data_IF_830430474299
#
_entry.id   IF_830430474299
#
_cell.length_a   1.000
_cell.length_b   1.000
_cell.length_c   1.000
_cell.angle_alpha   90.00
_cell.angle_beta   90.00
_cell.angle_gamma   90.00
#
_symmetry.space_group_name_H-M   'P 1'
#
loop_
_entity.id
_entity.type
_entity.pdbx_description
1 polymer ?
#
# COMPACT_ATOMS: atom_id res chain seq x y z
N UNK A 1 36.81 -4.15 -7.09
CA UNK A 1 35.24 -3.68 -5.84
C UNK A 1 33.73 -3.25 -7.54
N UNK A 2 34.78 -2.72 -8.59
CA UNK A 2 34.27 -2.42 -9.89
C UNK A 2 33.11 -4.07 -10.76
N UNK A 3 33.83 -4.97 -10.24
CA UNK A 3 33.75 -5.71 -11.85
C UNK A 3 31.67 -6.53 -10.64
N UNK A 4 32.00 -6.66 -9.44
CA UNK A 4 30.91 -7.34 -9.15
C UNK A 4 29.72 -6.51 -9.45
N UNK A 5 29.87 -5.00 -9.61
CA UNK A 5 28.80 -4.16 -9.73
C UNK A 5 28.22 -4.80 -11.36
N UNK A 6 28.51 -4.95 -12.13
CA UNK A 6 28.32 -5.19 -13.56
C UNK A 6 27.58 -6.37 -13.94
N UNK A 7 27.49 -7.17 -13.08
CA UNK A 7 26.73 -8.48 -12.84
C UNK A 7 25.68 -8.79 -12.58
N UNK A 8 24.62 -7.65 -11.53
CA UNK A 8 23.72 -7.42 -10.76
C UNK A 8 22.40 -6.90 -11.57
N UNK A 9 21.71 -7.83 -12.33
CA UNK A 9 20.30 -6.93 -12.45
C UNK A 9 19.46 -6.41 -11.98
N UNK A 10 18.48 -5.80 -12.22
CA UNK A 10 17.87 -4.22 -11.35
C UNK A 10 16.77 -5.39 -9.85
N UNK A 11 16.31 -6.58 -10.35
CA UNK A 11 15.80 -7.14 -9.21
C UNK A 11 16.84 -7.56 -8.08
N UNK A 12 18.15 -8.21 -8.29
CA UNK A 12 19.16 -8.25 -7.12
C UNK A 12 19.27 -6.02 -6.45
N UNK A 13 19.34 -5.51 -7.31
CA UNK A 13 19.56 -4.15 -6.70
C UNK A 13 18.19 -3.73 -5.65
N UNK A 14 17.30 -4.26 -6.35
CA UNK A 14 15.70 -3.76 -5.80
C UNK A 14 15.99 -4.63 -4.10
N UNK A 15 16.29 -5.27 -4.50
CA UNK A 15 16.48 -6.28 -3.21
C UNK A 15 17.25 -5.99 -2.00
N UNK A 16 18.48 -5.30 -2.18
CA UNK A 16 18.95 -5.07 -1.42
C UNK A 16 18.52 -3.23 -1.00
N UNK A 17 18.32 -2.50 -1.48
CA UNK A 17 17.27 -1.13 -1.48
C UNK A 17 16.43 -1.71 -0.77
N UNK A 18 15.61 -2.60 -0.46
CA UNK A 18 14.20 -3.29 0.37
C UNK A 18 15.09 -3.30 2.00
N UNK A 19 15.95 -4.06 1.57
CA UNK A 19 17.01 -5.23 2.70
C UNK A 19 17.78 -3.41 3.70
N UNK A 20 18.03 -2.58 3.04
CA UNK A 20 18.55 -1.28 3.36
C UNK A 20 17.70 -0.70 4.49
N UNK A 21 16.80 0.20 3.63
CA UNK A 21 15.91 0.69 3.75
C UNK A 21 14.39 0.20 4.24
N UNK A 22 14.02 -0.58 3.92
CA UNK A 22 12.44 -1.54 4.87
C UNK A 22 12.76 -1.70 6.47
N UNK A 23 13.33 -0.39 7.18
CA UNK A 23 13.04 -0.63 8.44
C UNK A 23 11.73 -0.56 8.86
N UNK A 24 11.48 -1.25 10.75
CA UNK A 24 10.37 -1.11 11.10
C UNK A 24 9.95 0.20 11.17
N UNK A 25 10.39 1.54 11.52
CA UNK A 25 9.93 3.00 11.21
C UNK A 25 9.18 3.32 10.04
N UNK A 26 9.93 2.78 8.49
CA UNK A 26 9.55 2.88 7.34
C UNK A 26 8.14 2.35 7.22
N UNK A 27 7.97 1.05 7.72
CA UNK A 27 7.09 0.08 7.70
C UNK A 27 5.65 0.58 8.40
N UNK A 28 6.07 1.01 9.39
CA UNK A 28 5.03 2.21 10.58
C UNK A 28 4.73 3.07 9.65
N UNK A 29 5.29 4.24 9.17
CA UNK A 29 4.82 5.47 8.13
C UNK A 29 4.22 4.71 7.22
N UNK A 30 4.54 3.56 6.32
CA UNK A 30 3.60 3.38 5.11
C UNK A 30 2.14 2.48 5.47
N UNK A 31 1.97 2.12 6.79
CA UNK A 31 1.16 1.63 7.62
C UNK A 31 0.07 2.55 7.77
N UNK A 32 0.71 3.38 8.72
CA UNK A 32 -0.33 5.09 8.60
C UNK A 32 -0.48 5.29 7.19
N UNK A 33 -0.39 5.72 6.62
CA UNK A 33 -0.43 6.38 5.34
C UNK A 33 -1.17 5.56 4.73
N UNK A 34 -1.36 4.13 4.81
CA UNK A 34 -2.46 3.37 4.07
C UNK A 34 -3.64 3.22 4.79
N UNK A 35 -3.76 3.58 6.17
CA UNK A 35 -4.40 3.70 6.61
C UNK A 35 -5.22 4.84 7.31
N UNK A 36 -4.99 5.61 6.79
CA UNK A 36 -5.38 7.40 7.28
C UNK A 36 -5.97 7.93 5.63
N UNK A 37 -5.65 7.14 4.79
CA UNK A 37 -6.35 7.53 3.53
C UNK A 37 -7.50 6.55 2.89
N UNK A 38 -8.33 6.99 3.43
CA UNK A 38 -9.81 6.60 2.81
C UNK A 38 -10.41 6.80 1.60
N UNK A 39 -10.66 5.91 1.12
CA UNK A 39 -11.60 6.34 -0.61
C UNK A 39 -12.41 7.15 -0.01
N UNK A 40 -12.62 8.33 -1.05
CA UNK A 40 -13.95 9.12 -0.96
C UNK A 40 -14.00 9.49 -2.46
N UNK A 41 -15.42 9.82 -2.81
CA UNK A 41 -15.81 10.04 -4.27
C UNK A 41 -15.59 10.99 -5.50
N UNK A 42 -14.81 11.56 -4.43
CA UNK A 42 -13.72 12.94 -5.22
C UNK A 42 -12.71 12.40 -6.00
N UNK A 43 -12.16 11.55 -5.92
CA UNK A 43 -11.19 10.63 -6.05
C UNK A 43 -10.91 10.00 -7.63
N UNK A 44 -10.72 9.63 -7.82
CA UNK A 44 -10.03 8.16 -9.13
C UNK A 44 -10.21 7.67 -8.60
N UNK A 45 -11.10 6.71 -8.77
CA UNK A 45 -10.98 5.29 -8.23
C UNK A 45 -9.67 4.52 -8.37
N UNK A 46 -9.54 4.15 -10.20
CA UNK A 46 -8.31 3.54 -10.28
C UNK A 46 -6.89 3.86 -10.13
N UNK A 47 -6.75 5.29 -9.91
CA UNK A 47 -5.55 6.19 -9.64
C UNK A 47 -5.52 5.78 -7.56
N UNK A 48 -6.39 5.88 -7.05
CA UNK A 48 -6.59 5.47 -5.94
C UNK A 48 -6.17 4.12 -5.45
N UNK A 49 -7.11 2.82 -6.09
CA UNK A 49 -6.77 2.20 -5.80
C UNK A 49 -5.41 1.08 -6.19
N UNK A 50 -4.61 1.71 -7.12
CA UNK A 50 -3.26 1.90 -7.66
C UNK A 50 -2.44 1.98 -6.51
N UNK A 51 -2.31 3.65 -5.95
CA UNK A 51 -1.85 3.82 -5.03
C UNK A 51 -1.65 2.84 -4.06
N UNK A 52 -2.88 2.90 -3.50
CA UNK A 52 -2.97 2.24 -2.12
C UNK A 52 -2.72 0.48 -2.20
N UNK A 53 -2.45 -0.32 -3.07
CA UNK A 53 -1.58 -1.44 -3.82
C UNK A 53 -0.71 -1.19 -3.66
N UNK A 54 0.29 -0.23 -4.30
CA UNK A 54 1.51 0.03 -4.02
C UNK A 54 1.79 -0.01 -2.98
N UNK A 55 1.29 0.64 -1.89
CA UNK A 55 1.33 0.43 -0.46
C UNK A 55 1.31 -0.60 0.06
N UNK A 56 0.37 -1.50 -0.09
CA UNK A 56 0.33 -2.61 0.68
C UNK A 56 1.28 -3.61 0.15
N UNK A 57 1.82 -3.95 -1.20
CA UNK A 57 3.03 -4.52 -1.92
C UNK A 57 4.65 -3.91 -0.99
N UNK A 58 4.31 -2.75 -0.82
CA UNK A 58 5.68 -2.27 0.13
C UNK A 58 5.78 -2.35 1.30
N UNK A 59 4.46 -2.56 2.20
CA UNK A 59 4.27 -3.08 3.68
C UNK A 59 4.64 -4.49 3.68
N UNK A 60 4.18 -5.64 2.99
CA UNK A 60 3.88 -7.11 2.51
C UNK A 60 4.21 -7.50 1.13
N UNK A 61 5.34 -7.51 0.91
CA UNK A 61 5.49 -8.42 -1.06
C UNK A 61 4.79 -9.13 -1.11
N UNK A 62 4.64 -10.05 -0.26
CA UNK A 62 3.86 -11.89 0.04
C UNK A 62 2.96 -11.88 -0.17
N UNK A 63 2.01 -10.19 0.47
CA UNK A 63 0.69 -10.31 0.27
C UNK A 63 0.04 -10.60 -0.92
N UNK A 64 -1.07 -11.93 -1.01
CA UNK A 64 -1.85 -11.84 -1.87
C UNK A 64 -3.22 -11.56 -2.43
N UNK A 65 -3.76 -11.69 -3.59
CA UNK A 65 -4.06 -10.73 -4.30
C UNK A 65 -5.72 -10.35 -3.83
N UNK A 66 -6.03 -11.89 -2.86
CA UNK A 66 -7.27 -11.54 -1.97
C UNK A 66 -7.06 -10.36 -0.69
N UNK A 67 -6.83 -10.81 0.24
CA UNK A 67 -5.82 -10.32 1.30
C UNK A 67 -5.77 -8.77 0.77
N UNK A 68 -5.21 -8.12 -0.43
CA UNK A 68 -5.20 -6.91 -0.51
C UNK A 68 -6.45 -6.23 -1.46
N UNK A 69 -7.10 -6.93 -2.01
CA UNK A 69 -8.48 -6.90 -2.32
C UNK A 69 -9.35 -6.52 -1.75
N UNK A 70 -9.37 -7.63 -0.34
CA UNK A 70 -10.42 -6.90 0.97
C UNK A 70 -9.31 -5.52 1.96
N UNK A 71 -8.14 -5.58 2.13
CA UNK A 71 -7.94 -4.24 2.97
C UNK A 71 -7.93 -3.08 1.80
N UNK A 72 -8.10 -3.48 0.57
CA UNK A 72 -8.88 -2.21 -0.13
C UNK A 72 -10.10 -1.65 0.12
N UNK A 73 -10.70 -2.98 0.23
CA UNK A 73 -12.38 -2.46 0.32
C UNK A 73 -12.42 -2.49 1.57
N UNK A 74 -12.62 -2.19 2.44
CA UNK A 74 -11.77 -1.98 4.00
C UNK A 74 -11.78 -0.76 4.28
N UNK A 75 -10.72 0.06 3.81
CA UNK A 75 -10.74 1.44 3.15
C UNK A 75 -11.43 2.16 2.45
N UNK A 76 -12.68 1.79 1.64
CA UNK A 76 -13.86 2.42 1.11
C UNK A 76 -15.16 2.46 1.57
N UNK A 77 -15.25 1.74 2.83
CA UNK A 77 -16.47 1.38 3.73
C UNK A 77 -16.26 2.45 4.78
N UNK A 78 -15.71 3.60 5.02
CA UNK A 78 -15.52 4.99 5.27
C UNK A 78 -16.29 5.48 5.56
N UNK A 79 -17.33 5.79 4.56
CA UNK A 79 -18.12 6.54 3.97
C UNK A 79 -19.69 5.77 4.30
N UNK A 80 -19.73 4.49 3.85
CA UNK A 80 -21.00 3.16 4.24
C UNK A 80 -21.55 3.72 6.07
N UNK A 81 -20.67 3.35 6.81
CA UNK A 81 -21.15 3.79 8.45
C UNK A 81 -21.19 5.28 8.76
N UNK A 82 -21.08 6.13 7.81
CA UNK A 82 -21.71 7.67 8.09
C UNK A 82 -22.59 7.74 7.02
N UNK A 83 -23.08 7.34 5.99
CA UNK A 83 -24.16 7.12 5.29
C UNK A 83 -25.26 6.85 5.85
N UNK A 84 -25.06 5.39 6.75
CA UNK A 84 -26.09 4.95 7.42
C UNK A 84 -26.34 5.36 8.26
N UNK A 85 -25.72 6.29 9.33
CA UNK A 85 -26.33 6.83 10.38
C UNK A 85 -27.11 8.66 9.89
N UNK A 86 -26.64 8.69 8.72
CA UNK A 86 -27.61 9.83 8.69
C UNK A 86 -28.59 9.57 8.04
N UNK A 87 -29.03 7.76 7.21
CA UNK A 87 -29.96 7.80 6.72
C UNK A 87 -31.10 7.46 8.04
N UNK A 88 -30.92 7.52 9.00
CA UNK A 88 -32.12 7.05 10.22
C UNK A 88 -32.06 8.47 11.17
N UNK A 89 -32.47 9.89 10.62
CA UNK A 89 -32.87 11.20 11.07
C UNK A 89 -33.75 11.54 10.49
#
# INVERSE_FOLDING_TARGET
>A
MKEIHRRRNWPWWKSQIIEKYRNGPWIWKKTMSFENEKYSVDKDPYEWCLRQSKRLKAIDPQMNIQMRNHKLLTQMQGEQEDAEKFRCN
#
